data_IF_926490072876
#
_entry.id   IF_926490072876
#
_cell.length_a   1.000
_cell.length_b   1.000
_cell.length_c   1.000
_cell.angle_alpha   90.00
_cell.angle_beta   90.00
_cell.angle_gamma   90.00
#
_symmetry.space_group_name_H-M   'P 1'
#
loop_
_entity.id
_entity.type
_entity.pdbx_description
1 polymer ?
#
# COMPACT_ATOMS: atom_id res chain seq x y z
N UNK A 1 20.77 -20.02 -28.82
CA UNK A 1 19.64 -21.42 -28.06
C UNK A 1 18.71 -20.71 -26.82
N UNK A 2 17.80 -20.86 -27.20
CA UNK A 2 17.02 -19.89 -25.93
C UNK A 2 16.98 -20.45 -24.84
N UNK A 3 17.56 -19.73 -23.71
CA UNK A 3 17.31 -19.99 -22.49
C UNK A 3 15.96 -20.26 -22.26
N UNK A 4 15.08 -20.53 -22.16
CA UNK A 4 13.62 -20.85 -21.31
C UNK A 4 13.30 -20.55 -19.67
N UNK A 5 13.63 -19.33 -19.62
CA UNK A 5 13.30 -19.01 -18.34
C UNK A 5 12.10 -20.03 -18.29
N UNK A 6 11.77 -20.30 -17.11
CA UNK A 6 10.49 -21.64 -16.81
C UNK A 6 9.68 -20.46 -16.48
N UNK A 7 8.79 -20.83 -17.10
CA UNK A 7 7.60 -20.24 -17.60
C UNK A 7 6.96 -19.71 -15.47
N UNK A 8 7.20 -20.51 -14.92
CA UNK A 8 6.63 -20.65 -13.66
C UNK A 8 7.23 -19.24 -12.94
N UNK A 9 8.35 -18.82 -13.20
CA UNK A 9 9.00 -17.98 -12.26
C UNK A 9 8.23 -16.59 -12.67
N UNK A 10 7.98 -16.33 -13.79
CA UNK A 10 6.99 -14.80 -13.68
C UNK A 10 6.17 -15.16 -13.15
N UNK A 11 5.17 -16.17 -13.89
CA UNK A 11 3.81 -16.74 -12.91
C UNK A 11 3.76 -16.44 -10.94
N UNK A 12 5.12 -16.74 -10.68
CA UNK A 12 4.89 -16.98 -9.17
C UNK A 12 5.22 -15.46 -8.71
N UNK A 13 5.87 -14.25 -9.31
CA UNK A 13 5.91 -13.14 -9.02
C UNK A 13 4.52 -12.40 -9.55
N UNK A 14 4.00 -12.64 -10.78
CA UNK A 14 2.43 -11.89 -10.85
C UNK A 14 1.32 -12.76 -9.66
N UNK A 15 1.74 -13.77 -9.25
CA UNK A 15 0.77 -14.28 -8.21
C UNK A 15 0.73 -13.91 -6.80
N UNK A 16 2.08 -13.60 -6.77
CA UNK A 16 2.76 -12.70 -4.93
C UNK A 16 1.79 -11.49 -5.36
N UNK A 17 1.77 -11.33 -6.34
CA UNK A 17 1.15 -9.54 -6.35
C UNK A 17 0.05 -9.27 -6.15
N UNK A 18 -0.81 -10.40 -6.87
CA UNK A 18 -2.51 -10.88 -6.90
C UNK A 18 -2.76 -11.11 -4.87
N UNK A 19 -1.90 -12.24 -4.72
CA UNK A 19 -2.21 -12.52 -3.27
C UNK A 19 -2.34 -11.31 -2.32
N UNK A 20 -1.28 -10.76 -2.48
CA UNK A 20 -0.97 -9.58 -1.52
C UNK A 20 -2.05 -8.60 -1.94
N UNK A 21 -2.36 -8.20 -3.02
CA UNK A 21 -3.43 -7.19 -3.33
C UNK A 21 -5.23 -7.37 -2.91
N UNK A 22 -5.40 -9.24 -2.70
CA UNK A 22 -6.03 -9.70 -2.52
C UNK A 22 -6.86 -9.43 -0.88
N UNK A 23 -5.02 -9.78 -0.42
CA UNK A 23 -5.25 -10.06 1.14
C UNK A 23 -5.51 -8.33 2.13
N UNK A 24 -4.38 -7.37 1.19
CA UNK A 24 -4.92 -5.67 1.72
C UNK A 24 -6.34 -5.27 1.47
N UNK A 25 -7.26 -6.02 0.76
CA UNK A 25 -8.41 -5.81 0.44
C UNK A 25 -9.50 -6.86 0.86
N UNK A 26 -9.08 -7.38 1.20
CA UNK A 26 -9.74 -8.42 2.55
C UNK A 26 -10.15 -7.84 3.61
N UNK A 27 -8.65 -7.46 4.35
CA UNK A 27 -8.23 -6.46 5.17
C UNK A 27 -9.33 -5.72 5.07
N UNK A 28 -8.84 -4.51 4.47
CA UNK A 28 -10.19 -3.22 4.37
C UNK A 28 -11.17 -3.47 4.25
N UNK A 29 -11.83 -4.53 4.09
CA UNK A 29 -13.30 -5.14 3.57
C UNK A 29 -13.85 -5.23 5.05
N UNK A 30 -13.00 -6.51 5.63
CA UNK A 30 -13.36 -6.83 7.35
C UNK A 30 -13.14 -5.43 8.19
N UNK A 31 -12.29 -4.36 8.12
CA UNK A 31 -12.77 -3.38 8.83
C UNK A 31 -13.84 -2.55 8.49
N UNK A 32 -14.05 -2.62 7.29
CA UNK A 32 -15.28 -1.50 7.22
C UNK A 32 -16.25 -2.20 7.34
N UNK A 33 -16.68 -3.23 7.54
CA UNK A 33 -17.99 -4.06 7.75
C UNK A 33 -17.87 -4.11 9.30
N UNK A 34 -16.90 -4.34 9.92
CA UNK A 34 -16.73 -4.21 11.74
C UNK A 34 -17.42 -2.87 11.81
N UNK A 35 -16.64 -1.77 11.28
CA UNK A 35 -16.87 -0.34 11.77
C UNK A 35 -18.84 -0.39 11.80
N UNK A 36 -18.99 -0.93 10.45
CA UNK A 36 -20.45 -0.41 10.63
C UNK A 36 -21.55 -1.21 11.22
N UNK A 37 -21.37 -2.22 11.48
CA UNK A 37 -21.55 -3.56 12.15
C UNK A 37 -21.75 -2.66 13.69
N UNK A 38 -20.61 -2.01 14.26
CA UNK A 38 -20.39 -1.62 15.47
C UNK A 38 -21.26 0.11 15.39
N UNK A 39 -21.24 0.22 14.33
CA UNK A 39 -22.38 1.51 14.37
C UNK A 39 -23.46 1.34 14.49
N UNK A 40 -23.97 0.08 13.85
CA UNK A 40 -25.51 -0.47 13.79
C UNK A 40 -25.86 -0.87 15.36
N UNK A 41 -24.93 -1.63 15.53
CA UNK A 41 -25.21 -2.00 17.15
C UNK A 41 -25.61 -0.91 18.53
N UNK A 42 -24.58 0.12 17.92
CA UNK A 42 -24.50 1.38 18.95
C UNK A 42 -25.85 2.06 19.17
N UNK A 43 -26.37 1.90 17.71
CA UNK A 43 -27.37 2.84 17.22
C UNK A 43 -29.10 2.18 17.18
N UNK A 44 -28.74 0.46 17.89
CA UNK A 44 -30.00 -0.25 18.38
C UNK A 44 -30.12 -0.18 20.05
N UNK A 45 -28.82 0.08 20.54
CA UNK A 45 -29.41 0.33 22.25
C UNK A 45 -29.46 1.72 22.40
N UNK A 46 -29.43 2.57 21.68
CA UNK A 46 -29.63 4.17 22.20
C UNK A 46 -30.82 4.34 22.00
N UNK A 47 -31.37 4.34 23.26
CA UNK A 47 -32.74 4.65 23.60
C UNK A 47 -33.07 6.46 22.52
N UNK A 48 -32.08 7.40 22.86
CA UNK A 48 -32.54 8.60 21.63
C UNK A 48 -31.01 8.72 20.66
N UNK A 49 -30.82 8.42 19.56
CA UNK A 49 -29.55 8.42 18.84
C UNK A 49 -29.56 10.33 18.71
N UNK A 50 -28.38 10.80 19.73
CA UNK A 50 -27.32 11.94 19.36
C UNK A 50 -26.82 12.23 18.14
N UNK A 51 -26.84 12.16 17.22
CA UNK A 51 -25.97 13.06 16.26
C UNK A 51 -24.85 13.06 16.33
N UNK A 52 -24.59 13.54 17.50
CA UNK A 52 -22.91 14.06 17.82
C UNK A 52 -22.32 12.51 18.23
N UNK A 53 -22.83 11.74 18.34
CA UNK A 53 -22.13 10.35 19.01
C UNK A 53 -21.94 9.43 17.56
N UNK A 54 -22.89 9.53 16.39
CA UNK A 54 -22.38 9.24 15.00
C UNK A 54 -21.42 9.66 14.21
N UNK A 55 -21.17 11.07 14.87
CA UNK A 55 -19.92 12.01 14.19
C UNK A 55 -18.79 11.44 14.56
N UNK A 56 -18.88 11.36 16.15
CA UNK A 56 -17.63 10.81 16.90
C UNK A 56 -17.01 9.44 16.29
N UNK A 57 -18.06 8.41 16.06
CA UNK A 57 -17.56 6.78 15.54
C UNK A 57 -16.84 7.00 14.05
N UNK A 58 -17.29 8.53 13.56
CA UNK A 58 -17.09 8.78 11.91
C UNK A 58 -15.78 9.55 11.59
N UNK A 59 -15.01 9.45 13.11
CA UNK A 59 -13.69 10.04 12.90
C UNK A 59 -12.91 9.08 11.78
N UNK A 60 -12.80 10.21 10.44
CA UNK A 60 -12.11 9.51 9.48
C UNK A 60 -10.16 9.19 9.76
N UNK A 61 -9.95 8.14 9.47
CA UNK A 61 -8.39 8.43 9.23
C UNK A 61 -8.00 9.11 9.17
N UNK A 62 -7.13 9.75 10.25
CA UNK A 62 -6.03 11.34 10.27
C UNK A 62 -5.57 11.12 8.77
N UNK A 63 -5.50 12.21 8.29
CA UNK A 63 -4.72 12.32 7.15
C UNK A 63 -3.65 12.49 7.41
N UNK A 64 -2.67 12.42 8.92
CA UNK A 64 -1.85 12.06 8.63
C UNK A 64 -1.27 10.52 8.27
N UNK A 65 -1.99 9.96 9.36
CA UNK A 65 -1.91 8.72 8.96
C UNK A 65 -2.00 7.90 7.89
N UNK A 66 -2.99 8.81 6.86
CA UNK A 66 -3.09 8.23 5.63
C UNK A 66 -1.62 8.82 4.60
N UNK A 67 -1.02 9.53 4.90
CA UNK A 67 -0.10 10.22 4.18
C UNK A 67 1.14 9.69 4.78
N UNK A 68 1.72 9.20 5.52
CA UNK A 68 2.35 7.72 5.84
C UNK A 68 2.44 6.84 5.86
N UNK A 69 1.13 6.06 5.55
CA UNK A 69 0.29 5.00 4.56
C UNK A 69 1.04 5.16 3.19
N UNK A 70 0.74 6.39 2.60
CA UNK A 70 0.92 6.43 1.24
C UNK A 70 2.21 6.17 0.92
N UNK A 71 3.40 7.20 1.90
CA UNK A 71 4.50 7.61 2.02
C UNK A 71 5.40 6.16 1.95
N UNK A 72 5.31 5.06 3.04
CA UNK A 72 5.84 3.90 3.34
C UNK A 72 5.35 2.81 2.04
N UNK A 73 4.05 2.68 1.52
CA UNK A 73 3.94 2.14 0.37
C UNK A 73 4.84 2.42 -0.63
N UNK A 74 4.99 3.22 -1.22
CA UNK A 74 5.54 3.85 -2.55
C UNK A 74 6.94 3.86 -2.50
N UNK A 75 7.83 4.29 -1.10
CA UNK A 75 9.11 3.47 -0.91
C UNK A 75 9.13 1.78 -0.55
N UNK A 76 8.33 1.38 -0.28
CA UNK A 76 8.26 -0.45 -0.34
C UNK A 76 8.41 -0.81 -2.03
N UNK A 77 7.59 0.33 -2.83
CA UNK A 77 7.21 -0.38 -4.28
C UNK A 77 8.70 -0.28 -4.80
N UNK A 78 9.28 1.20 -4.37
CA UNK A 78 10.49 1.63 -5.24
C UNK A 78 11.58 0.56 -4.47
N UNK A 79 11.70 0.16 -3.52
CA UNK A 79 12.38 -0.54 -2.86
C UNK A 79 12.54 -2.32 -3.68
N UNK A 80 11.62 -2.50 -4.10
CA UNK A 80 10.67 -4.21 -5.06
C UNK A 80 11.13 -3.84 -6.24
N UNK A 81 10.98 -2.96 -7.07
CA UNK A 81 11.55 -2.22 -8.21
C UNK A 81 13.06 -2.40 -8.47
N UNK A 82 13.57 -1.67 -7.36
CA UNK A 82 15.28 -1.60 -7.40
C UNK A 82 15.76 -3.02 -7.31
N UNK A 83 14.95 -3.89 -6.25
CA UNK A 83 15.40 -5.27 -6.33
C UNK A 83 14.75 -6.16 -7.34
N UNK A 84 14.09 -6.24 -8.04
CA UNK A 84 14.07 -6.65 -9.54
C UNK A 84 15.16 -6.20 -10.45
N UNK A 85 15.26 -5.00 -10.27
CA UNK A 85 16.17 -4.34 -10.90
C UNK A 85 17.54 -5.24 -10.87
N UNK A 86 18.17 -5.48 -9.77
CA UNK A 86 19.46 -6.39 -9.35
C UNK A 86 19.09 -7.96 -10.17
N UNK A 87 17.78 -8.42 -9.98
CA UNK A 87 17.75 -9.74 -10.65
C UNK A 87 17.86 -9.20 -12.03
N UNK A 88 17.49 -8.79 -13.12
CA UNK A 88 17.31 -8.67 -14.04
C UNK A 88 19.13 -8.23 -14.81
N UNK A 89 19.62 -8.13 -13.89
CA UNK A 89 21.28 -7.45 -14.22
C UNK A 89 22.02 -9.00 -14.03
N UNK A 90 21.48 -10.26 -13.27
CA UNK A 90 21.93 -11.64 -13.24
C UNK A 90 21.58 -12.01 -14.64
N UNK A 91 20.49 -11.62 -14.90
CA UNK A 91 20.35 -12.69 -16.20
C UNK A 91 20.57 -11.89 -17.59
N UNK A 92 21.72 -10.84 -17.23
CA UNK A 92 22.12 -10.25 -18.23
C UNK A 92 21.79 -9.33 -19.36
N UNK A 93 20.61 -8.94 -18.62
CA UNK A 93 19.93 -7.67 -19.19
C UNK A 93 20.03 -6.33 -18.69
N UNK A 94 21.25 -6.22 -18.99
CA UNK A 94 21.51 -4.76 -18.41
C UNK A 94 21.33 -3.28 -18.60
N UNK A 95 20.74 -3.54 -20.22
CA UNK A 95 19.82 -2.14 -20.18
C UNK A 95 18.88 -2.15 -19.65
N UNK A 96 18.04 -3.01 -19.90
CA UNK A 96 16.60 -3.23 -18.77
C UNK A 96 16.71 -3.26 -17.84
N UNK A 97 17.99 -3.79 -16.92
CA UNK A 97 18.06 -3.71 -15.80
C UNK A 97 17.99 -1.86 -15.35
N UNK A 98 18.85 -1.29 -16.14
CA UNK A 98 19.11 0.19 -15.47
C UNK A 98 18.05 0.95 -15.39
N UNK A 99 17.39 1.01 -16.86
CA UNK A 99 16.03 1.31 -16.94
C UNK A 99 15.12 1.05 -15.90
N UNK A 100 14.92 -0.16 -15.22
CA UNK A 100 14.00 -0.20 -14.06
C UNK A 100 14.60 0.25 -13.01
N UNK A 101 15.89 0.58 -12.70
CA UNK A 101 16.48 0.91 -11.86
C UNK A 101 15.98 2.86 -11.96
N UNK A 102 16.13 3.30 -13.34
CA UNK A 102 15.48 4.84 -13.34
C UNK A 102 14.26 4.48 -12.89
N UNK A 103 13.43 3.93 -13.26
CA UNK A 103 11.89 3.64 -13.25
C UNK A 103 11.54 3.75 -11.79
N UNK A 104 12.27 3.24 -10.78
CA UNK A 104 12.07 2.91 -9.02
C UNK A 104 12.28 4.63 -8.48
N UNK A 105 13.05 5.05 -9.12
CA UNK A 105 13.63 6.80 -8.49
C UNK A 105 12.19 7.26 -8.17
N UNK A 106 11.29 6.89 -9.29
CA UNK A 106 10.01 7.85 -9.36
C UNK A 106 9.02 7.71 -8.17
N UNK A 107 8.77 6.61 -7.88
CA UNK A 107 8.00 5.90 -6.52
C UNK A 107 9.04 5.76 -5.67
N UNK A 108 10.28 5.76 -5.41
CA UNK A 108 11.23 6.43 -3.96
C UNK A 108 11.37 7.92 -3.71
N UNK A 109 11.38 8.64 -4.72
CA UNK A 109 11.23 10.44 -4.84
C UNK A 109 9.79 10.56 -3.56
N UNK A 110 8.59 9.86 -4.53
CA UNK A 110 7.58 10.43 -4.19
C UNK A 110 6.93 9.93 -2.73
N UNK A 111 7.50 8.67 -2.47
CA UNK A 111 7.46 8.04 -0.76
C UNK A 111 8.41 8.94 0.21
N UNK A 112 9.58 9.74 -0.20
CA UNK A 112 10.13 10.51 0.86
C UNK A 112 9.64 11.80 0.79
N UNK A 113 8.79 12.04 0.04
CA UNK A 113 7.75 13.50 0.08
C UNK A 113 6.75 13.24 1.05
N UNK A 114 5.93 12.19 0.56
CA UNK A 114 5.14 11.72 1.97
C UNK A 114 5.12 11.79 3.23
N UNK A 115 6.61 11.22 3.39
CA UNK A 115 7.29 11.21 4.68
C UNK A 115 7.68 12.57 5.24
N UNK A 116 7.91 13.48 4.42
CA UNK A 116 8.47 14.43 4.62
C UNK A 116 7.51 15.42 5.24
N UNK A 117 6.08 15.43 4.12
CA UNK A 117 4.75 16.21 4.94
C UNK A 117 4.22 15.31 6.36
N UNK A 118 4.55 14.20 6.22
CA UNK A 118 4.33 13.80 7.88
C UNK A 118 4.74 14.10 8.76
N UNK A 119 6.43 13.97 8.59
CA UNK A 119 7.01 14.41 9.65
C UNK A 119 7.00 16.34 9.79
N UNK A 120 7.03 16.91 8.66
CA UNK A 120 6.37 18.52 8.87
C UNK A 120 5.02 18.24 9.93
N UNK A 121 4.20 17.68 9.45
CA UNK A 121 2.49 17.91 9.68
C UNK A 121 2.99 17.43 11.33
N UNK A 122 3.43 16.13 11.77
CA UNK A 122 3.92 15.74 13.20
C UNK A 122 4.49 16.60 13.94
N UNK A 123 5.01 17.67 13.81
CA UNK A 123 6.07 18.91 14.29
C UNK A 123 5.16 20.39 14.73
N UNK A 124 3.92 19.82 14.10
CA UNK A 124 2.79 20.94 14.50
C UNK A 124 1.85 20.48 15.22
#
# INVERSE_FOLDING_TARGET
MHEIVDPFVPFAVFLSIIVIVALVLRHKYRLKKLQTDAIFKALDNAESVNAEIIHAIRQPESPLAKDLRRGVLLLAFAAALAGFSQFLSILRSDELSEAILGLSLFPAAMGLVYLVFYLASKRR
#
